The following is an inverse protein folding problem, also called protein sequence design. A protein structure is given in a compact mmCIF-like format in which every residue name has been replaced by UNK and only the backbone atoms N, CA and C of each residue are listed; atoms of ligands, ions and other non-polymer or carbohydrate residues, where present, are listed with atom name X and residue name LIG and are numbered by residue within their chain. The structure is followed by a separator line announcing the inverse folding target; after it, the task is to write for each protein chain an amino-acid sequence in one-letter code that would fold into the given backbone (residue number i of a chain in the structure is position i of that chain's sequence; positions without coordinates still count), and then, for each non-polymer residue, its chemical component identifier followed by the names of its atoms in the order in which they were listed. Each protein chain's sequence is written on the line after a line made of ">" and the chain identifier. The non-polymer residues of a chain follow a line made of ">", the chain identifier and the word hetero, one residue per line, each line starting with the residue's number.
data_IF_091862429589
#
_entry.id   IF_091862429589
#
_cell.length_a   1.000
_cell.length_b   1.000
_cell.length_c   1.000
_cell.angle_alpha   90.00
_cell.angle_beta   90.00
_cell.angle_gamma   90.00
#
_symmetry.space_group_name_H-M   'P 1'
#
loop_
_entity.id
_entity.type
_entity.pdbx_description
1 polymer ?
#
# COMPACT_ATOMS: atom_id res chain seq x y z
N UNK A 1 -18.81 10.13 -1.03
CA UNK A 1 -17.02 10.03 -0.77
C UNK A 1 -16.82 9.52 0.44
N UNK A 2 -16.03 8.23 0.30
CA UNK A 2 -15.52 7.57 1.50
C UNK A 2 -15.08 8.06 2.81
N UNK A 3 -15.34 8.18 4.20
CA UNK A 3 -14.85 8.54 5.02
C UNK A 3 -13.65 7.53 5.24
N UNK A 4 -12.89 7.88 4.48
CA UNK A 4 -10.85 7.72 4.83
C UNK A 4 -10.50 8.56 5.46
N UNK A 5 -9.40 7.51 5.84
CA UNK A 5 -8.66 8.73 7.19
C UNK A 5 -7.71 9.32 6.16
N UNK A 6 -7.50 10.84 6.49
CA UNK A 6 -6.39 11.98 5.96
C UNK A 6 -5.45 11.39 5.73
N UNK A 7 -5.01 10.40 6.23
CA UNK A 7 -3.34 10.07 5.77
C UNK A 7 -3.68 8.59 4.92
N UNK A 8 -4.74 8.06 4.60
CA UNK A 8 -5.17 7.23 3.41
C UNK A 8 -5.46 7.76 1.99
N UNK A 9 -6.03 9.10 2.52
CA UNK A 9 -6.37 10.28 1.48
C UNK A 9 -4.82 10.70 1.14
N UNK A 10 -4.19 11.48 1.84
CA UNK A 10 -2.28 11.47 1.51
C UNK A 10 -1.37 10.54 0.73
N UNK A 11 -1.82 9.42 1.19
CA UNK A 11 -0.77 8.50 0.70
C UNK A 11 -1.31 8.28 -0.68
N UNK A 12 -2.32 7.97 -1.13
CA UNK A 12 -3.13 8.17 -1.73
C UNK A 12 -2.69 8.97 -3.16
N UNK A 13 -3.05 10.32 -2.70
CA UNK A 13 -2.44 11.04 -2.98
C UNK A 13 -1.06 11.35 -3.85
N UNK A 14 -0.13 10.99 -2.77
CA UNK A 14 1.07 10.98 -3.30
C UNK A 14 2.29 9.72 -4.17
N UNK A 15 1.01 8.51 -4.04
CA UNK A 15 1.27 7.02 -4.78
C UNK A 15 0.77 7.88 -6.04
N UNK A 16 -0.09 8.50 -6.67
CA UNK A 16 -0.75 9.16 -7.63
C UNK A 16 0.06 9.98 -8.43
N UNK A 17 1.11 10.90 -7.53
CA UNK A 17 1.86 11.92 -8.57
C UNK A 17 3.27 10.77 -8.73
N UNK A 18 3.58 9.89 -7.69
CA UNK A 18 4.73 9.09 -8.62
C UNK A 18 4.20 8.22 -9.59
N UNK A 19 3.21 7.85 -9.77
CA UNK A 19 2.23 7.07 -11.32
C UNK A 19 3.07 8.24 -12.63
N UNK A 20 2.43 9.40 -12.02
CA UNK A 20 1.86 10.71 -12.87
C UNK A 20 3.69 11.09 -13.44
N UNK A 21 4.85 11.20 -12.47
CA UNK A 21 5.95 11.07 -12.52
C UNK A 21 6.71 10.11 -13.35
N UNK A 22 5.81 8.65 -13.30
CA UNK A 22 6.83 7.71 -13.87
C UNK A 22 6.09 7.73 -15.41
N UNK A 23 4.89 8.14 -15.26
CA UNK A 23 4.35 8.14 -16.99
C UNK A 23 4.69 9.74 -18.28
N UNK A 24 5.55 10.77 -17.18
CA UNK A 24 6.34 11.48 -18.16
C UNK A 24 7.53 11.25 -18.41
N UNK A 25 8.44 10.81 -17.31
CA UNK A 25 10.23 10.45 -17.54
C UNK A 25 10.64 9.08 -17.36
N UNK A 26 9.66 7.71 -17.58
CA UNK A 26 10.51 6.73 -18.21
C UNK A 26 11.19 6.09 -16.90
N UNK A 27 11.48 6.19 -15.69
CA UNK A 27 12.31 6.21 -14.47
C UNK A 27 12.34 5.27 -13.70
N UNK A 28 13.13 4.24 -13.32
CA UNK A 28 13.45 3.38 -12.10
C UNK A 28 13.76 3.95 -10.88
N UNK A 29 13.93 4.58 -10.77
CA UNK A 29 13.90 6.12 -9.39
C UNK A 29 12.26 5.71 -8.56
N UNK A 30 11.32 5.41 -8.80
CA UNK A 30 10.00 5.13 -8.14
C UNK A 30 10.02 3.82 -7.39
N UNK A 31 11.18 3.19 -7.55
CA UNK A 31 10.29 1.64 -6.99
C UNK A 31 10.71 1.71 -5.41
N UNK A 32 11.54 1.83 -4.52
CA UNK A 32 11.66 2.21 -3.57
C UNK A 32 10.81 3.34 -2.53
N UNK A 33 10.35 4.36 -2.89
CA UNK A 33 9.54 5.06 -2.35
C UNK A 33 8.07 4.69 -2.41
N UNK A 34 7.42 4.09 -3.24
CA UNK A 34 6.18 3.16 -3.49
C UNK A 34 6.24 2.15 -2.85
N UNK A 35 7.02 1.38 -2.20
CA UNK A 35 6.65 0.50 -1.43
C UNK A 35 7.06 0.95 -0.27
N UNK A 36 7.17 2.22 0.29
CA UNK A 36 7.00 2.59 1.52
C UNK A 36 5.77 3.29 1.72
N UNK A 37 5.25 3.49 0.77
CA UNK A 37 3.67 4.43 0.25
C UNK A 37 3.03 3.33 0.62
N UNK A 38 2.98 1.94 0.25
CA UNK A 38 2.18 1.04 0.00
C UNK A 38 1.79 0.23 1.45
N UNK A 39 2.96 0.12 2.15
CA UNK A 39 3.08 -0.61 3.62
C UNK A 39 2.33 0.92 4.44
N UNK A 40 2.83 2.18 4.14
CA UNK A 40 1.89 3.22 5.30
C UNK A 40 0.24 2.88 4.88
N UNK A 41 0.02 2.66 3.15
CA UNK A 41 -1.67 2.52 3.23
C UNK A 41 -1.73 1.41 4.00
N UNK A 42 -1.36 0.15 4.19
CA UNK A 42 -1.74 -0.81 4.60
C UNK A 42 -2.22 -0.56 6.05
N UNK A 43 -0.82 0.04 7.05
CA UNK A 43 -0.78 0.24 8.08
C UNK A 43 -2.05 1.28 8.75
N UNK A 44 -2.39 2.12 7.88
CA UNK A 44 -3.28 2.56 7.79
C UNK A 44 -4.41 2.14 7.61
N UNK A 45 -4.58 1.23 7.55
CA UNK A 45 -6.14 -0.01 7.65
C UNK A 45 -7.28 0.52 5.96
N UNK A 46 -6.37 0.90 5.25
CA UNK A 46 -6.82 0.38 3.54
C UNK A 46 -6.95 -0.48 3.24
N UNK A 47 -8.33 -1.20 3.61
CA UNK A 47 -8.87 -2.45 3.05
C UNK A 47 -9.66 -1.72 1.96
N UNK A 48 -9.27 -2.67 0.75
CA UNK A 48 -9.75 -3.05 -0.61
C UNK A 48 -11.39 -3.47 -0.79
N UNK A 49 -12.18 -3.42 0.30
CA UNK A 49 -13.50 -3.81 1.18
C UNK A 49 -14.69 -3.50 0.20
N UNK A 50 -14.40 -2.31 -0.39
CA UNK A 50 -16.06 -1.57 -0.63
C UNK A 50 -15.70 -1.52 -2.83
N UNK A 51 -15.13 -2.87 -3.02
CA UNK A 51 -15.48 -2.54 -4.87
C UNK A 51 -14.34 -1.81 -5.17
N UNK A 52 -13.83 -0.72 -4.76
CA UNK A 52 -12.46 0.20 -5.23
C UNK A 52 -11.61 -1.03 -4.86
N UNK A 53 -10.73 -1.15 -6.03
CA UNK A 53 -9.08 -1.48 -5.93
C UNK A 53 -8.35 -0.29 -6.11
N UNK A 54 -7.60 -0.58 -5.40
CA UNK A 54 -6.23 0.26 -5.02
C UNK A 54 -5.63 1.01 -6.64
N UNK A 55 -5.66 -0.28 -7.64
CA UNK A 55 -5.57 0.09 -8.91
C UNK A 55 -6.65 1.41 -9.62
N UNK A 56 -7.72 1.10 -9.43
CA UNK A 56 -8.99 2.25 -9.46
C UNK A 56 -9.03 3.28 -9.24
N UNK A 57 -8.60 3.29 -7.52
CA UNK A 57 -8.50 4.76 -6.80
C UNK A 57 -6.81 5.65 -7.66
N UNK A 58 -6.25 4.77 -7.94
CA UNK A 58 -4.99 5.59 -8.12
C UNK A 58 -5.31 5.98 -9.42
N UNK A 59 -5.95 4.85 -10.70
CA UNK A 59 -6.35 5.31 -11.62
C UNK A 59 -6.83 6.51 -12.28
N UNK A 60 -8.33 6.88 -10.99
CA UNK A 60 -8.91 7.75 -11.03
C UNK A 60 -8.14 9.29 -10.74
N UNK A 61 -7.39 9.30 -9.62
CA UNK A 61 -6.83 10.21 -9.59
C UNK A 61 -5.42 10.54 -9.98
N UNK A 62 -4.88 10.01 -11.03
CA UNK A 62 -4.25 10.06 -12.43
C UNK A 62 -4.45 10.88 -13.40
N UNK A 63 -5.66 10.39 -13.74
CA UNK A 63 -6.66 10.84 -14.98
C UNK A 63 -6.83 12.14 -14.66
N UNK A 64 -7.51 12.57 -13.43
CA UNK A 64 -7.22 14.01 -12.79
C UNK A 64 -6.52 14.35 -12.84
N UNK A 65 -4.95 14.27 -12.35
CA UNK A 65 -4.38 14.69 -11.79
C UNK A 65 -3.34 15.18 -13.12
N UNK A 66 -2.66 14.07 -14.28
CA UNK A 66 -2.01 14.48 -15.39
C UNK A 66 -2.68 14.07 -16.65
N UNK A 67 -4.17 13.98 -16.38
CA UNK A 67 -5.05 14.29 -17.81
C UNK A 67 -4.40 13.43 -19.16
N UNK A 68 -4.18 14.75 -19.70
CA UNK A 68 -3.42 14.41 -21.32
C UNK A 68 -2.29 13.21 -21.28
N UNK A 69 -1.30 12.95 -20.37
CA UNK A 69 -0.19 12.29 -20.24
C UNK A 69 -0.97 10.88 -19.95
N UNK A 70 -1.67 10.70 -18.89
CA UNK A 70 -2.36 9.52 -18.32
C UNK A 70 -3.20 9.06 -20.12
N UNK A 71 -4.08 9.85 -20.68
CA UNK A 71 -5.27 9.30 -21.98
C UNK A 71 -4.23 8.75 -22.94
N UNK A 72 -3.04 10.11 -23.37
CA UNK A 72 -2.00 9.17 -24.38
C UNK A 72 -0.85 7.70 -23.99
N UNK A 73 -1.26 7.59 -22.57
CA UNK A 73 -0.40 6.52 -21.62
C UNK A 73 -1.34 5.31 -20.97
N UNK A 74 -2.07 5.75 -21.77
CA UNK A 74 -3.35 4.24 -21.03
C UNK A 74 -2.72 3.37 -20.50
N UNK A 75 -2.08 2.74 -21.55
CA UNK A 75 -1.61 1.12 -21.50
C UNK A 75 -0.47 1.15 -20.57
N UNK A 76 0.56 2.08 -20.25
CA UNK A 76 1.01 2.33 -19.37
C UNK A 76 0.80 2.27 -18.04
N UNK A 77 -0.14 3.30 -17.89
CA UNK A 77 -1.02 3.90 -16.63
C UNK A 77 -1.15 2.42 -16.10
N UNK A 78 -1.80 1.50 -16.86
CA UNK A 78 -2.67 0.32 -16.41
C UNK A 78 -1.82 -0.86 -15.87
N UNK A 79 -0.11 -0.77 -16.82
CA UNK A 79 0.38 -1.44 -16.30
C UNK A 79 0.99 -0.95 -14.79
N UNK A 80 1.75 0.18 -14.76
CA UNK A 80 1.96 0.01 -13.64
C UNK A 80 0.97 0.51 -12.36
N UNK A 81 -0.70 0.56 -12.57
CA UNK A 81 -1.26 0.46 -11.68
C UNK A 81 -1.61 -0.98 -11.41
N UNK A 82 -1.02 -2.06 -12.28
CA UNK A 82 -1.61 -2.99 -12.14
C UNK A 82 -0.41 -3.75 -11.34
N UNK A 83 0.64 -3.68 -11.49
CA UNK A 83 2.07 -3.15 -10.48
C UNK A 83 1.65 -3.68 -8.99
N UNK A 84 1.37 -1.78 -8.62
CA UNK A 84 1.21 -1.73 -7.84
C UNK A 84 0.15 -2.74 -7.06
N UNK A 85 -1.28 -2.62 -7.80
CA UNK A 85 -2.29 -3.55 -6.79
C UNK A 85 -1.48 -5.03 -6.69
N UNK A 86 -0.51 -5.75 -7.51
CA UNK A 86 0.00 -6.70 -7.04
C UNK A 86 0.85 -6.84 -5.78
N UNK A 87 1.58 -5.72 -5.89
CA UNK A 87 2.64 -5.69 -4.84
C UNK A 87 1.56 -5.02 -3.65
N UNK A 88 1.17 -4.30 -3.50
CA UNK A 88 -0.18 -4.37 -2.20
C UNK A 88 -0.94 -5.36 -1.71
N UNK A 89 -1.49 -6.50 -2.82
CA UNK A 89 -1.46 -7.75 -2.37
C UNK A 89 -0.92 -8.60 -1.83
N UNK A 90 0.66 -8.70 -1.96
CA UNK A 90 1.38 -9.08 -1.86
C UNK A 90 1.68 -8.71 0.02
N UNK A 91 2.15 -7.46 0.27
CA UNK A 91 2.05 -6.84 1.12
C UNK A 91 1.29 -7.30 2.11
N UNK A 92 0.30 -7.29 1.91
CA UNK A 92 -1.05 -7.39 3.10
C UNK A 92 -0.80 -9.09 2.95
N UNK A 93 -0.82 -10.05 2.36
CA UNK A 93 -0.60 -11.30 2.42
C UNK A 93 0.16 -11.72 3.57
N UNK A 94 2.15 -11.10 3.16
CA UNK A 94 2.84 -10.98 4.42
C UNK A 94 2.83 -10.84 5.60
N UNK A 95 1.92 -9.44 5.47
CA UNK A 95 1.52 -8.98 6.96
C UNK A 95 0.45 -10.09 7.78
N UNK A 96 -0.19 -10.27 7.10
CA UNK A 96 -1.43 -11.37 7.42
C UNK A 96 -0.97 -12.85 7.93
N UNK A 97 0.53 -13.24 7.29
CA UNK A 97 0.83 -14.64 7.40
C UNK A 97 1.86 -14.34 8.48
N UNK A 98 2.51 -13.21 9.00
CA UNK A 98 3.95 -12.99 10.02
C UNK A 98 2.96 -12.66 11.23
N UNK A 99 2.16 -13.87 12.22
CA UNK A 99 2.02 -13.49 13.65
C UNK A 99 3.48 -12.98 14.31
N UNK A 100 3.44 -11.42 14.74
CA UNK A 100 4.31 -10.78 15.24
C UNK A 100 5.44 -11.93 16.00
N UNK A 101 6.22 -12.02 15.17
CA UNK A 101 7.69 -12.67 15.87
C UNK A 101 8.67 -11.45 16.91
N UNK A 102 7.72 -10.92 17.30
CA UNK A 102 8.65 -9.78 18.23
C UNK A 102 8.26 -9.34 19.55
N UNK A 103 8.46 -10.40 20.49
CA UNK A 103 8.75 -10.18 22.10
C UNK A 103 9.23 -11.50 22.80
N UNK A 104 10.64 -10.77 23.10
CA UNK A 104 11.59 -11.79 23.97
C UNK A 104 11.27 -10.83 25.33
N UNK A 105 10.68 -11.34 26.22
CA UNK A 105 10.81 -11.24 27.44
C UNK A 105 9.62 -11.49 28.73
N UNK A 106 9.68 -12.35 29.74
CA UNK A 106 10.48 -12.17 30.49
C UNK A 106 9.96 -13.42 31.46
N UNK A 107 11.12 -14.25 31.90
CA UNK A 107 11.28 -14.99 33.04
C UNK A 107 10.87 -14.70 34.55
N UNK A 108 9.87 -15.33 34.96
CA UNK A 108 9.51 -15.46 36.24
C UNK A 108 9.04 -16.41 36.96
N UNK A 109 9.72 -17.13 37.55
CA UNK A 109 9.52 -18.05 38.45
C UNK A 109 7.83 -18.21 39.16
N UNK A 110 7.32 -18.70 39.09
CA UNK A 110 6.23 -19.62 40.27
C UNK A 110 6.64 -20.72 40.63
N UNK A 111 7.21 -21.05 41.77
CA UNK A 111 7.14 -22.16 42.37
C UNK A 111 5.89 -22.64 42.86
N UNK A 112 5.36 -23.80 42.49
CA UNK A 112 3.99 -24.50 42.90
C UNK A 112 5.06 -25.44 43.67
N UNK A 113 5.04 -25.69 44.57
CA UNK A 113 5.48 -27.03 45.82
C UNK A 113 3.94 -27.59 45.75
N UNK A 114 3.89 -28.72 45.06
CA UNK A 114 2.72 -29.90 45.75
C UNK A 114 2.47 -30.69 44.70
N UNK A 115 3.14 -32.23 44.48
CA UNK A 115 2.55 -32.70 45.71
C UNK A 115 3.65 -34.55 45.61
N UNK A 116 3.85 -35.08 46.64
CA UNK A 116 3.96 -36.33 46.84
C UNK A 116 5.74 -36.49 47.75
#
# INVERSE_FOLDING_TARGET
>A
MSHTNPEIERTLDELSELVCEALKNEGDQLIDRREGLLRTLLMSGYSSTSGNCLMTDIENRVKERCGECAMHRGGALSSVTSDLGTRFKTLAQWESRSPSDETPSKPANISSATDA
#
